data_IF_618638700128
#
_entry.id   IF_618638700128
#
_cell.length_a   1.000
_cell.length_b   1.000
_cell.length_c   1.000
_cell.angle_alpha   90.00
_cell.angle_beta   90.00
_cell.angle_gamma   90.00
#
_symmetry.space_group_name_H-M   'P 1'
#
loop_
_entity.id
_entity.type
_entity.pdbx_description
1 polymer ?
#
# COMPACT_ATOMS: atom_id res chain seq x y z
N UNK A 1 52.87 10.63 4.63
CA UNK A 1 54.49 10.95 4.42
C UNK A 1 53.86 12.68 4.93
N UNK A 2 54.47 12.32 6.42
CA UNK A 2 54.22 13.32 7.24
C UNK A 2 53.50 14.29 8.14
N UNK A 3 52.79 13.37 9.08
CA UNK A 3 51.87 14.63 9.56
C UNK A 3 52.91 15.04 10.76
N UNK A 4 52.95 16.21 10.46
CA UNK A 4 53.39 17.02 11.83
C UNK A 4 52.15 16.96 13.12
N UNK A 5 52.61 16.17 13.87
CA UNK A 5 52.01 16.49 15.62
C UNK A 5 52.18 17.90 15.86
N UNK A 6 50.99 18.47 15.48
CA UNK A 6 50.61 19.73 16.22
C UNK A 6 50.42 19.33 18.02
N UNK A 7 52.10 19.81 18.45
CA UNK A 7 51.77 19.37 20.07
C UNK A 7 50.87 20.60 20.14
N UNK A 8 49.64 20.14 20.73
CA UNK A 8 48.94 20.54 21.24
C UNK A 8 49.25 21.48 22.80
N UNK A 9 49.33 22.57 23.29
CA UNK A 9 49.60 23.48 24.54
C UNK A 9 48.77 22.60 25.55
N UNK A 10 49.45 21.96 26.71
CA UNK A 10 49.87 21.27 27.68
C UNK A 10 48.26 22.28 28.00
N UNK A 11 47.04 21.93 28.22
CA UNK A 11 46.08 23.17 28.51
C UNK A 11 46.11 22.15 29.95
N UNK A 12 46.50 22.81 30.89
CA UNK A 12 46.33 22.73 31.99
C UNK A 12 44.70 22.46 32.99
N UNK A 13 44.80 21.32 33.78
CA UNK A 13 42.95 21.07 34.11
C UNK A 13 42.80 22.44 34.71
N UNK A 14 41.51 22.26 34.76
CA UNK A 14 40.47 23.40 35.46
C UNK A 14 41.16 23.55 36.82
N UNK A 15 41.12 22.68 37.77
CA UNK A 15 41.85 22.46 38.69
C UNK A 15 42.85 22.87 39.49
N UNK A 16 43.78 22.84 38.99
CA UNK A 16 44.96 23.51 38.81
C UNK A 16 45.15 24.84 38.67
N UNK A 17 44.36 25.13 37.73
CA UNK A 17 44.49 26.76 37.60
C UNK A 17 43.62 27.79 38.49
N UNK A 18 42.64 27.10 39.18
CA UNK A 18 41.45 27.57 39.81
C UNK A 18 42.22 27.21 41.34
N UNK A 19 43.54 26.25 41.99
CA UNK A 19 44.07 25.67 43.10
C UNK A 19 45.00 27.10 42.78
N UNK A 20 45.81 26.97 42.08
CA UNK A 20 47.21 27.87 41.96
C UNK A 20 47.18 29.03 42.01
N UNK A 21 45.95 30.03 41.39
CA UNK A 21 45.23 31.31 41.78
C UNK A 21 45.01 31.34 43.02
N UNK A 22 44.43 30.38 43.65
CA UNK A 22 43.80 30.49 45.40
C UNK A 22 44.49 30.47 46.19
N UNK A 23 45.84 29.85 45.96
CA UNK A 23 47.15 29.44 46.74
C UNK A 23 47.89 31.03 46.67
N UNK A 24 48.05 31.37 45.20
CA UNK A 24 49.15 33.03 45.15
C UNK A 24 48.42 33.90 46.21
N UNK A 25 46.84 33.98 46.28
CA UNK A 25 46.29 35.13 47.22
C UNK A 25 45.92 34.48 48.35
N UNK A 26 46.57 33.04 48.76
CA UNK A 26 46.61 32.62 50.31
C UNK A 26 47.75 33.30 50.31
N UNK A 27 48.63 33.20 50.11
CA UNK A 27 50.38 33.29 50.61
C UNK A 27 50.33 34.93 50.49
N UNK A 28 49.92 35.76 49.78
CA UNK A 28 49.50 37.28 49.76
C UNK A 28 49.33 37.42 50.89
N UNK A 29 47.70 37.06 51.05
CA UNK A 29 47.35 37.50 52.77
C UNK A 29 47.71 37.08 54.37
N UNK A 30 48.85 35.66 53.91
CA UNK A 30 49.29 35.57 54.99
C UNK A 30 50.70 36.43 55.10
N UNK A 31 51.58 36.79 53.95
CA UNK A 31 52.40 37.91 53.62
C UNK A 31 51.82 38.92 54.04
N UNK A 32 50.36 39.62 54.03
CA UNK A 32 50.23 40.69 54.50
C UNK A 32 49.70 41.36 56.07
N UNK A 33 49.21 39.66 56.92
CA UNK A 33 49.42 39.62 57.93
C UNK A 33 50.51 39.38 58.87
N UNK A 34 50.97 38.78 58.12
CA UNK A 34 52.65 39.13 58.47
C UNK A 34 53.78 40.01 58.71
N UNK A 35 53.68 41.11 58.05
CA UNK A 35 53.94 42.21 57.51
C UNK A 35 53.45 42.98 58.33
N UNK A 36 52.23 42.82 58.47
CA UNK A 36 51.29 44.05 59.71
C UNK A 36 51.86 43.87 61.02
N UNK A 37 52.03 42.15 61.43
CA UNK A 37 52.36 42.16 62.82
C UNK A 37 53.83 42.44 63.24
N UNK A 38 54.46 42.21 62.05
CA UNK A 38 56.38 42.76 61.98
C UNK A 38 56.03 43.97 62.55
N UNK A 39 55.82 45.00 61.88
CA UNK A 39 55.89 46.76 61.62
C UNK A 39 54.87 47.00 63.08
N UNK A 40 53.66 46.26 63.30
CA UNK A 40 52.84 46.74 64.62
C UNK A 40 53.50 46.64 65.52
N UNK A 41 54.70 45.24 65.95
CA UNK A 41 56.04 45.13 66.94
C UNK A 41 57.03 45.89 66.66
N UNK A 42 57.60 46.17 65.80
CA UNK A 42 58.64 47.13 65.48
C UNK A 42 58.33 48.65 65.88
N UNK A 43 57.11 48.86 66.22
CA UNK A 43 56.64 50.40 66.06
C UNK A 43 56.08 50.41 67.18
N UNK A 44 55.80 49.25 68.26
CA UNK A 44 55.68 49.58 69.70
C UNK A 44 53.77 49.90 70.03
N UNK A 45 53.21 49.16 68.66
CA UNK A 45 52.03 49.65 69.28
C UNK A 45 51.56 48.86 69.95
N UNK A 46 50.12 49.68 70.80
CA UNK A 46 49.23 49.17 72.05
C UNK A 46 48.66 47.71 71.32
N UNK A 47 48.36 46.90 72.34
CA UNK A 47 47.51 45.72 71.78
C UNK A 47 46.74 46.09 70.84
N UNK A 48 45.54 46.92 71.61
CA UNK A 48 44.49 47.52 70.83
C UNK A 48 44.15 47.95 69.91
N UNK A 49 45.31 48.73 69.52
CA UNK A 49 45.47 49.24 68.27
C UNK A 49 45.61 47.94 66.67
N UNK A 50 46.46 47.02 67.13
CA UNK A 50 47.61 46.20 66.20
C UNK A 50 45.90 45.20 65.89
N UNK A 51 44.98 45.20 66.83
CA UNK A 51 44.15 44.18 66.98
C UNK A 51 43.24 44.84 66.18
N UNK A 52 42.53 45.85 65.83
CA UNK A 52 42.31 46.15 65.22
C UNK A 52 42.52 46.95 63.85
N UNK A 53 43.91 46.88 63.60
CA UNK A 53 44.32 46.86 62.00
C UNK A 53 44.62 45.19 61.84
N UNK A 54 44.67 44.52 61.95
CA UNK A 54 44.70 43.31 61.81
C UNK A 54 43.50 42.59 61.24
N UNK A 55 42.33 43.14 61.77
CA UNK A 55 40.74 42.45 61.30
C UNK A 55 40.68 43.88 60.48
N UNK A 56 41.43 44.91 60.23
CA UNK A 56 40.93 45.27 59.28
C UNK A 56 41.63 44.94 57.70
N UNK A 57 43.03 44.60 57.91
CA UNK A 57 43.75 44.11 56.94
C UNK A 57 42.95 42.61 56.27
N UNK A 58 42.62 41.60 57.69
CA UNK A 58 41.94 40.31 57.16
C UNK A 58 40.56 40.89 56.48
N UNK A 59 40.02 41.63 56.74
CA UNK A 59 39.14 41.90 56.62
C UNK A 59 39.00 42.34 54.80
N UNK A 60 39.83 42.87 54.55
CA UNK A 60 40.21 43.86 53.29
C UNK A 60 41.16 42.31 51.97
N UNK A 61 41.51 41.85 52.89
CA UNK A 61 42.08 40.41 52.29
C UNK A 61 40.98 39.33 51.87
N UNK A 62 40.31 38.79 52.63
CA UNK A 62 38.94 38.36 52.35
C UNK A 62 38.11 39.05 51.24
N UNK A 63 37.96 40.26 51.07
CA UNK A 63 36.98 40.76 50.37
C UNK A 63 38.20 40.85 48.81
N UNK A 64 39.34 40.93 49.11
CA UNK A 64 40.50 40.78 47.54
C UNK A 64 40.05 39.44 47.39
N UNK A 65 40.47 38.46 47.97
CA UNK A 65 39.75 37.20 48.17
C UNK A 65 38.66 36.77 46.72
N UNK A 66 37.44 37.32 47.49
CA UNK A 66 36.05 36.77 47.30
C UNK A 66 35.97 37.49 45.84
N UNK A 67 36.78 38.94 45.64
CA UNK A 67 36.63 39.41 44.07
C UNK A 67 37.13 39.08 43.09
N UNK A 68 38.60 38.48 43.52
CA UNK A 68 39.25 37.50 42.78
C UNK A 68 38.91 35.78 42.39
N UNK A 69 38.24 35.39 43.25
CA UNK A 69 37.26 34.30 43.12
C UNK A 69 35.98 34.19 42.17
N UNK A 70 35.57 35.10 42.41
CA UNK A 70 34.44 35.28 41.37
C UNK A 70 34.83 35.96 39.94
N UNK A 71 35.88 37.03 39.97
CA UNK A 71 36.27 36.89 38.12
C UNK A 71 36.89 35.85 38.21
N UNK A 72 37.77 35.06 38.54
CA UNK A 72 38.63 33.86 37.93
C UNK A 72 37.41 32.92 37.61
N UNK A 73 35.70 32.26 38.45
CA UNK A 73 34.79 31.77 38.42
C UNK A 73 34.43 32.03 37.43
N UNK A 74 33.95 33.28 36.99
CA UNK A 74 33.02 33.99 35.90
C UNK A 74 33.98 33.89 34.27
N UNK A 75 35.55 33.60 34.52
CA UNK A 75 36.07 33.63 33.47
C UNK A 75 36.60 32.49 32.88
N UNK A 76 37.33 31.79 33.84
CA UNK A 76 37.10 30.14 33.11
C UNK A 76 36.32 29.39 33.49
N UNK A 77 34.81 29.53 33.93
CA UNK A 77 33.73 28.52 33.75
C UNK A 77 32.59 29.21 33.37
N UNK A 78 31.94 30.19 33.98
CA UNK A 78 30.79 30.76 33.62
C UNK A 78 30.98 30.91 32.17
N UNK A 79 31.47 32.08 31.63
CA UNK A 79 31.51 32.59 30.29
C UNK A 79 31.77 31.28 29.23
N UNK A 80 32.98 30.50 29.49
CA UNK A 80 33.01 29.58 28.61
C UNK A 80 31.47 28.70 28.44
N UNK A 81 30.99 28.19 29.65
CA UNK A 81 30.00 27.18 29.64
C UNK A 81 28.45 28.16 28.89
N UNK A 82 28.67 29.46 29.33
CA UNK A 82 27.30 30.50 28.32
C UNK A 82 27.44 30.22 26.92
N UNK A 83 29.09 30.43 26.89
CA UNK A 83 29.13 30.50 25.08
C UNK A 83 28.94 28.73 24.52
N UNK A 84 28.91 27.80 25.04
CA UNK A 84 28.50 26.58 24.59
C UNK A 84 27.67 26.07 24.63
N UNK A 85 26.76 26.78 25.56
CA UNK A 85 25.24 26.46 26.02
C UNK A 85 24.64 27.21 24.27
N UNK A 86 24.46 28.35 24.37
CA UNK A 86 24.07 28.96 23.36
C UNK A 86 24.79 28.66 21.80
N UNK A 87 26.07 28.05 21.70
CA UNK A 87 26.18 27.57 20.39
C UNK A 87 25.92 26.43 20.09
N UNK A 88 25.49 25.46 21.75
CA UNK A 88 24.79 24.39 20.87
C UNK A 88 22.83 23.97 20.62
N UNK A 89 22.61 25.53 21.19
CA UNK A 89 21.11 25.73 20.57
C UNK A 89 21.27 26.22 19.40
N UNK A 90 22.21 27.11 19.53
CA UNK A 90 22.05 27.99 17.53
C UNK A 90 22.26 25.98 16.86
N UNK A 91 23.19 25.53 16.93
CA UNK A 91 23.44 24.12 16.27
C UNK A 91 21.94 23.08 16.40
N UNK A 92 21.41 22.95 17.54
CA UNK A 92 20.13 22.67 17.47
C UNK A 92 18.69 22.97 16.72
N UNK A 93 18.85 24.51 16.46
CA UNK A 93 18.03 25.24 15.80
C UNK A 93 18.51 25.03 13.88
N UNK A 94 19.02 24.71 13.61
CA UNK A 94 19.75 24.58 12.19
C UNK A 94 20.85 25.04 11.71
N UNK A 95 21.54 26.04 12.59
CA UNK A 95 22.90 26.48 11.96
C UNK A 95 23.85 25.80 12.46
N UNK A 96 24.22 24.37 11.61
CA UNK A 96 24.59 23.29 11.41
C UNK A 96 26.69 23.73 10.99
N UNK A 97 26.40 24.61 10.30
CA UNK A 97 27.97 25.04 9.98
C UNK A 97 28.55 25.94 11.35
N UNK A 98 27.84 25.78 12.41
CA UNK A 98 28.74 26.72 13.32
C UNK A 98 29.26 25.85 14.44
N UNK A 99 30.98 25.99 14.90
CA UNK A 99 31.47 25.37 15.67
C UNK A 99 31.56 25.88 17.08
N UNK A 100 31.74 25.36 18.18
CA UNK A 100 32.26 25.37 19.51
C UNK A 100 33.28 25.89 19.37
N UNK A 101 34.12 26.95 20.43
CA UNK A 101 35.21 27.51 20.05
C UNK A 101 36.30 26.70 21.31
N UNK A 102 37.02 26.77 20.62
CA UNK A 102 38.32 26.39 21.78
C UNK A 102 38.02 26.67 23.08
N UNK A 103 38.76 25.90 24.21
CA UNK A 103 38.82 26.40 25.30
C UNK A 103 39.82 26.36 26.07
N UNK A 104 40.09 27.08 27.30
CA UNK A 104 41.32 27.08 28.03
C UNK A 104 41.59 26.51 28.70
N UNK A 105 40.74 25.29 29.21
CA UNK A 105 41.05 24.30 29.88
C UNK A 105 40.67 22.72 29.66
N UNK A 106 41.67 21.57 29.80
CA UNK A 106 41.24 20.23 29.21
C UNK A 106 39.96 20.15 29.04
N UNK A 107 39.15 20.09 30.07
CA UNK A 107 37.93 19.63 30.59
C UNK A 107 36.61 20.17 29.50
N UNK A 108 37.03 22.02 29.38
CA UNK A 108 36.09 22.31 28.66
C UNK A 108 36.06 21.86 27.41
N UNK A 109 37.37 21.97 27.11
CA UNK A 109 37.47 21.51 25.31
C UNK A 109 37.57 20.12 25.11
N UNK A 110 37.45 19.19 25.89
CA UNK A 110 36.91 17.74 25.58
C UNK A 110 35.35 18.00 25.10
N UNK A 111 34.94 18.71 26.46
CA UNK A 111 33.25 18.95 25.85
C UNK A 111 33.14 19.68 24.97
N UNK A 112 33.60 20.60 24.22
CA UNK A 112 33.67 20.99 23.19
C UNK A 112 33.62 20.24 22.17
N UNK A 113 34.75 19.64 21.94
CA UNK A 113 35.08 18.82 20.94
C UNK A 113 33.96 17.33 21.13
N UNK A 114 33.63 16.75 21.73
CA UNK A 114 32.72 16.01 21.84
C UNK A 114 31.24 16.18 21.69
N UNK A 115 30.74 17.76 21.46
CA UNK A 115 29.74 18.09 20.90
C UNK A 115 29.85 18.40 19.66
N UNK A 116 30.90 19.23 18.82
CA UNK A 116 31.51 19.41 17.84
C UNK A 116 31.51 18.20 16.42
N UNK A 117 31.74 16.68 17.57
CA UNK A 117 31.81 15.49 17.01
C UNK A 117 30.36 14.90 16.84
N UNK A 118 29.31 15.52 17.44
CA UNK A 118 28.34 14.83 17.84
C UNK A 118 27.31 15.34 17.12
N UNK A 119 27.60 16.98 16.53
CA UNK A 119 27.11 17.81 15.60
C UNK A 119 27.30 16.94 14.30
N UNK A 120 28.67 17.07 13.70
CA UNK A 120 29.07 16.67 12.72
C UNK A 120 28.44 15.24 12.24
N UNK A 121 28.50 14.00 13.16
CA UNK A 121 27.68 13.02 12.94
C UNK A 121 26.76 12.96 12.56
N UNK A 122 25.41 14.19 13.40
CA UNK A 122 24.07 14.51 13.10
C UNK A 122 23.75 14.76 11.74
N UNK A 123 24.55 15.59 11.33
CA UNK A 123 24.50 16.48 10.42
C UNK A 123 24.88 15.35 8.64
N UNK A 124 26.12 14.38 9.10
CA UNK A 124 26.06 12.87 8.05
C UNK A 124 25.13 12.47 8.10
N UNK A 125 24.54 11.81 9.03
CA UNK A 125 23.57 11.00 9.29
C UNK A 125 22.30 11.65 8.63
N UNK A 126 21.60 12.73 8.56
CA UNK A 126 20.80 13.61 8.29
C UNK A 126 20.71 13.34 6.62
N UNK A 127 22.27 13.84 6.05
CA UNK A 127 22.48 14.01 4.69
C UNK A 127 22.60 12.36 3.80
N UNK A 128 22.82 11.41 4.87
CA UNK A 128 22.67 9.98 4.25
C UNK A 128 21.16 9.72 4.39
N UNK A 129 20.37 10.11 5.52
CA UNK A 129 19.16 9.66 5.10
C UNK A 129 18.32 10.31 3.99
N UNK A 130 18.73 11.38 3.86
CA UNK A 130 18.17 12.05 2.29
C UNK A 130 18.42 11.66 1.28
N UNK A 131 19.36 11.25 1.22
CA UNK A 131 20.31 10.33 -0.14
C UNK A 131 19.82 9.09 -0.43
N UNK A 132 19.00 8.00 1.27
CA UNK A 132 18.53 7.27 1.33
C UNK A 132 17.12 7.00 0.68
N UNK A 133 16.36 7.85 0.95
CA UNK A 133 15.25 8.87 1.03
C UNK A 133 15.07 8.55 -0.84
N UNK A 134 15.56 9.59 -1.17
CA UNK A 134 15.59 10.01 -2.59
C UNK A 134 16.06 8.66 -3.41
N UNK A 135 16.80 7.50 -2.97
CA UNK A 135 17.35 6.36 -4.10
C UNK A 135 16.11 5.29 -3.65
N UNK A 136 15.24 5.15 -2.45
CA UNK A 136 13.78 5.09 -2.30
C UNK A 136 12.82 5.18 -3.36
N UNK A 137 12.95 6.49 -3.47
CA UNK A 137 11.43 7.26 -4.66
C UNK A 137 12.18 6.53 -6.21
N UNK A 138 13.17 7.00 -6.09
CA UNK A 138 13.71 6.11 -7.78
C UNK A 138 13.43 5.13 -7.98
N UNK A 139 14.02 3.79 -6.98
CA UNK A 139 13.31 2.77 -7.44
C UNK A 139 12.07 2.14 -7.04
N UNK A 140 11.21 3.09 -6.57
CA UNK A 140 9.92 2.77 -6.35
C UNK A 140 9.35 3.12 -7.55
N UNK A 141 9.56 4.26 -8.22
CA UNK A 141 8.91 4.55 -9.50
C UNK A 141 9.58 4.03 -10.81
N UNK A 142 10.87 3.28 -10.73
CA UNK A 142 11.04 2.42 -11.56
C UNK A 142 10.25 0.99 -11.13
N UNK A 143 10.06 0.26 -10.01
CA UNK A 143 9.46 -0.68 -9.79
C UNK A 143 8.05 -0.82 -10.21
N UNK A 144 7.30 0.53 -10.26
CA UNK A 144 6.01 0.59 -10.20
C UNK A 144 5.84 0.34 -11.82
N UNK A 145 6.92 1.30 -12.88
CA UNK A 145 6.87 1.40 -14.53
C UNK A 145 7.44 -0.10 -14.67
N UNK A 146 8.23 -0.56 -14.30
CA UNK A 146 8.27 -2.27 -15.08
C UNK A 146 7.11 -2.92 -14.79
N UNK A 147 6.25 -2.96 -13.23
CA UNK A 147 5.16 -3.69 -13.07
C UNK A 147 4.30 -2.80 -14.04
N UNK A 148 3.92 -2.00 -14.52
CA UNK A 148 2.91 -1.69 -15.40
C UNK A 148 3.26 -2.41 -16.68
N UNK A 149 4.49 -2.14 -17.14
CA UNK A 149 4.98 -3.26 -18.52
C UNK A 149 4.74 -4.33 -18.42
N UNK A 150 5.02 -5.07 -17.11
CA UNK A 150 4.88 -6.68 -17.19
C UNK A 150 3.09 -7.04 -17.05
N UNK A 151 2.62 -6.17 -16.44
CA UNK A 151 0.98 -6.19 -16.70
C UNK A 151 0.59 -6.39 -18.28
N UNK A 152 1.24 -5.11 -19.01
CA UNK A 152 0.87 -5.15 -20.28
C UNK A 152 1.24 -6.39 -21.25
N UNK A 153 3.01 -6.81 -21.12
CA UNK A 153 3.00 -7.87 -21.57
C UNK A 153 2.34 -9.50 -21.45
N UNK A 154 1.59 -9.53 -19.83
CA UNK A 154 1.28 -10.92 -19.59
C UNK A 154 -0.20 -10.53 -20.16
N UNK A 155 -0.92 -9.31 -20.53
CA UNK A 155 -2.07 -8.97 -21.35
C UNK A 155 -1.83 -9.30 -22.77
N UNK A 156 -0.88 -9.00 -23.42
CA UNK A 156 -0.54 -9.32 -24.85
C UNK A 156 -0.38 -10.61 -25.00
N UNK A 157 0.28 -11.23 -24.26
CA UNK A 157 0.58 -12.83 -24.32
C UNK A 157 -0.60 -13.72 -23.78
N UNK A 158 -1.48 -13.25 -22.86
CA UNK A 158 -2.86 -13.96 -22.66
C UNK A 158 -3.63 -13.45 -23.67
N UNK A 159 -3.79 -12.42 -24.82
CA UNK A 159 -4.68 -12.20 -26.03
C UNK A 159 -3.52 -12.91 -26.89
N UNK A 160 -2.86 -12.82 -27.39
CA UNK A 160 -1.52 -13.76 -28.39
C UNK A 160 -1.74 -15.07 -28.13
N UNK A 161 -2.12 -15.72 -27.10
CA UNK A 161 -2.93 -17.17 -26.80
C UNK A 161 -4.26 -17.09 -27.41
N UNK A 162 -5.13 -16.11 -26.60
CA UNK A 162 -6.41 -16.21 -27.81
C UNK A 162 -6.87 -16.08 -28.57
N UNK A 163 -5.82 -15.48 -29.71
CA UNK A 163 -5.58 -14.95 -30.58
C UNK A 163 -5.86 -16.26 -32.02
N UNK A 164 -5.58 -17.27 -31.64
CA UNK A 164 -5.96 -18.48 -32.35
C UNK A 164 -7.54 -18.77 -32.05
N UNK A 165 -8.44 -18.29 -31.28
CA UNK A 165 -9.47 -19.37 -30.83
C UNK A 165 -10.29 -17.89 -31.20
N UNK A 166 -10.20 -17.00 -31.15
CA UNK A 166 -10.92 -15.63 -31.66
C UNK A 166 -10.57 -15.71 -33.26
N UNK A 167 -9.67 -15.61 -33.93
CA UNK A 167 -9.84 -16.29 -35.24
C UNK A 167 -10.61 -17.44 -36.03
N UNK A 168 -10.56 -18.45 -35.25
CA UNK A 168 -11.43 -19.37 -35.31
C UNK A 168 -12.74 -18.79 -35.11
N UNK A 169 -13.18 -18.40 -34.18
CA UNK A 169 -14.77 -18.15 -33.73
C UNK A 169 -15.16 -17.05 -34.94
N UNK A 170 -14.49 -15.92 -35.15
CA UNK A 170 -14.91 -15.50 -36.00
C UNK A 170 -14.69 -15.94 -37.56
N UNK A 171 -13.57 -16.97 -38.14
CA UNK A 171 -12.97 -17.20 -39.31
C UNK A 171 -14.66 -17.73 -39.30
N UNK A 172 -15.34 -18.75 -38.44
CA UNK A 172 -16.60 -19.60 -38.77
C UNK A 172 -17.22 -18.77 -39.15
N UNK A 173 -18.21 -17.77 -38.70
CA UNK A 173 -19.34 -16.64 -39.00
C UNK A 173 -19.18 -16.00 -40.42
N UNK A 174 -17.84 -16.13 -40.46
CA UNK A 174 -17.33 -15.04 -41.85
C UNK A 174 -17.40 -16.31 -42.90
N UNK A 175 -17.14 -17.49 -42.89
CA UNK A 175 -17.43 -18.41 -43.80
C UNK A 175 -19.07 -18.61 -43.94
N UNK A 176 -19.35 -18.64 -42.69
CA UNK A 176 -21.10 -18.71 -43.20
C UNK A 176 -21.46 -17.87 -43.94
N UNK A 177 -21.18 -16.52 -43.43
CA UNK A 177 -21.75 -15.22 -44.29
C UNK A 177 -21.38 -15.33 -45.71
N UNK A 178 -20.19 -15.88 -46.49
CA UNK A 178 -19.52 -15.90 -47.68
C UNK A 178 -20.30 -17.39 -47.98
N UNK A 179 -21.28 -18.23 -47.25
CA UNK A 179 -21.97 -19.39 -48.12
C UNK A 179 -23.27 -18.68 -48.48
N UNK A 180 -24.08 -18.03 -47.24
CA UNK A 180 -25.08 -17.17 -47.07
C UNK A 180 -24.96 -16.46 -48.78
N UNK A 181 -24.06 -15.90 -49.00
CA UNK A 181 -23.56 -14.30 -49.94
C UNK A 181 -23.80 -15.40 -51.22
N UNK A 182 -23.17 -16.56 -51.20
CA UNK A 182 -23.17 -17.33 -52.23
C UNK A 182 -24.33 -18.27 -52.74
N UNK A 183 -25.14 -18.36 -52.01
CA UNK A 183 -27.02 -18.82 -52.27
C UNK A 183 -27.90 -17.65 -52.52
N UNK A 184 -27.68 -16.44 -52.29
CA UNK A 184 -28.19 -15.42 -53.10
C UNK A 184 -27.63 -15.20 -54.21
N UNK A 185 -26.61 -15.11 -54.12
CA UNK A 185 -25.98 -15.16 -55.92
C UNK A 185 -26.45 -15.91 -56.74
N UNK A 186 -26.63 -17.46 -56.04
CA UNK A 186 -27.59 -18.21 -57.23
C UNK A 186 -28.84 -18.30 -57.26
N UNK A 187 -29.76 -16.92 -56.77
CA UNK A 187 -30.99 -16.85 -56.71
C UNK A 187 -31.96 -17.63 -55.62
N UNK A 188 -31.63 -17.82 -54.86
CA UNK A 188 -31.79 -18.19 -53.65
C UNK A 188 -33.20 -17.16 -53.01
N UNK A 189 -34.42 -17.83 -51.89
CA UNK A 189 -35.25 -16.77 -51.46
C UNK A 189 -34.70 -15.96 -50.90
N UNK A 190 -35.41 -14.36 -50.99
CA UNK A 190 -34.61 -13.33 -51.17
C UNK A 190 -34.67 -13.00 -49.04
N UNK A 191 -35.18 -14.11 -48.35
CA UNK A 191 -35.55 -13.52 -46.98
C UNK A 191 -34.07 -14.33 -46.50
N UNK A 192 -34.10 -15.81 -46.48
CA UNK A 192 -33.21 -16.80 -45.43
C UNK A 192 -31.61 -16.51 -45.65
N UNK A 193 -31.35 -16.24 -46.28
CA UNK A 193 -29.82 -15.58 -46.40
C UNK A 193 -29.52 -14.19 -45.97
N UNK A 194 -30.34 -13.46 -46.03
CA UNK A 194 -30.32 -11.69 -45.52
C UNK A 194 -30.75 -12.33 -44.15
N UNK A 195 -31.51 -13.20 -43.11
CA UNK A 195 -31.51 -13.22 -42.01
C UNK A 195 -30.42 -14.12 -41.47
N UNK A 196 -29.85 -14.94 -42.39
CA UNK A 196 -28.41 -16.05 -41.61
C UNK A 196 -27.02 -14.41 -41.94
N UNK A 197 -27.58 -13.95 -43.11
CA UNK A 197 -26.08 -12.69 -42.75
C UNK A 197 -26.25 -11.90 -41.49
N UNK A 198 -27.44 -11.51 -41.64
CA UNK A 198 -27.36 -10.56 -40.12
C UNK A 198 -27.12 -11.58 -39.11
N UNK A 199 -27.51 -12.52 -38.67
CA UNK A 199 -27.15 -13.00 -37.52
C UNK A 199 -26.22 -13.56 -37.37
N UNK A 200 -24.88 -13.60 -37.95
CA UNK A 200 -23.58 -14.04 -38.52
C UNK A 200 -23.10 -12.82 -38.04
N UNK A 201 -23.14 -11.56 -38.90
CA UNK A 201 -22.88 -9.91 -38.47
C UNK A 201 -23.09 -10.14 -37.12
N UNK A 202 -24.06 -9.83 -36.31
CA UNK A 202 -24.17 -9.85 -35.08
C UNK A 202 -23.30 -10.67 -34.35
N UNK A 203 -23.00 -11.89 -34.55
CA UNK A 203 -22.44 -12.66 -33.43
C UNK A 203 -20.67 -12.28 -33.97
N UNK A 204 -20.38 -11.92 -34.82
CA UNK A 204 -18.93 -11.13 -34.71
C UNK A 204 -18.63 -9.87 -33.49
N UNK A 205 -20.22 -9.11 -33.61
CA UNK A 205 -20.10 -8.15 -33.57
C UNK A 205 -20.04 -8.63 -31.34
N UNK A 206 -21.02 -9.61 -31.46
CA UNK A 206 -20.99 -10.08 -29.56
C UNK A 206 -19.18 -10.06 -29.08
N UNK A 207 -18.79 -10.92 -30.47
CA UNK A 207 -17.33 -12.18 -29.98
C UNK A 207 -16.18 -10.07 -29.85
N UNK A 208 -16.44 -9.57 -30.71
CA UNK A 208 -15.45 -7.98 -30.60
C UNK A 208 -15.67 -7.33 -29.63
N UNK A 209 -17.08 -7.08 -29.18
CA UNK A 209 -16.90 -6.57 -27.45
C UNK A 209 -16.79 -7.43 -26.78
N UNK A 210 -17.10 -8.71 -26.74
CA UNK A 210 -16.72 -9.26 -25.13
C UNK A 210 -15.10 -9.64 -25.33
N UNK A 211 -14.50 -9.36 -26.78
CA UNK A 211 -12.80 -9.69 -26.50
C UNK A 211 -12.49 -7.64 -26.25
N UNK A 212 -13.26 -6.74 -26.28
CA UNK A 212 -12.58 -5.41 -26.08
C UNK A 212 -12.97 -5.35 -24.57
N UNK A 213 -14.14 -5.80 -23.92
CA UNK A 213 -14.51 -6.15 -22.56
C UNK A 213 -13.67 -6.49 -21.93
N UNK A 214 -13.02 -8.04 -22.44
CA UNK A 214 -11.67 -8.37 -21.54
C UNK A 214 -10.40 -8.25 -21.51
N UNK A 215 -9.87 -6.95 -22.71
CA UNK A 215 -8.69 -6.38 -22.84
C UNK A 215 -8.76 -5.41 -21.90
N UNK A 216 -9.84 -4.63 -22.03
CA UNK A 216 -10.05 -3.54 -21.28
C UNK A 216 -10.12 -3.13 -20.07
N UNK A 217 -9.20 -2.74 -19.08
CA UNK A 217 -9.67 -2.84 -17.56
C UNK A 217 -10.01 -1.23 -17.46
N UNK A 218 -11.47 -1.59 -17.06
CA UNK A 218 -12.24 -0.44 -16.63
C UNK A 218 -11.80 -0.52 -15.13
N UNK A 219 -11.18 1.02 -14.47
CA UNK A 219 -11.03 1.48 -13.17
C UNK A 219 -12.19 1.29 -13.06
N UNK A 220 -12.58 0.58 -12.15
CA UNK A 220 -13.39 0.32 -11.00
C UNK A 220 -13.46 1.83 -10.26
N UNK A 221 -14.37 2.57 -10.27
CA UNK A 221 -14.23 3.25 -9.44
C UNK A 221 -15.19 2.52 -7.86
N UNK A 222 -14.53 1.92 -7.50
CA UNK A 222 -15.03 1.21 -5.78
C UNK A 222 -15.98 1.85 -4.89
N UNK A 223 -17.13 2.08 -4.79
CA UNK A 223 -17.73 2.83 -4.60
C UNK A 223 -19.24 1.94 -3.54
N UNK A 224 -19.50 2.21 -2.24
CA UNK A 224 -20.68 1.43 -1.77
C UNK A 224 -21.87 0.68 -2.38
N UNK A 225 -22.02 -0.27 -2.92
CA UNK A 225 -23.24 -0.66 -3.61
C UNK A 225 -24.55 -1.02 -3.52
N UNK A 226 -25.44 -0.93 -3.40
CA UNK A 226 -26.86 -1.88 -3.23
C UNK A 226 -26.57 -2.79 -3.77
N UNK A 227 -26.35 -3.99 -3.25
CA UNK A 227 -26.38 -5.41 -4.41
C UNK A 227 -28.22 -5.65 -4.56
N UNK A 228 -29.14 -5.80 -3.72
CA UNK A 228 -29.94 -5.88 -3.80
C UNK A 228 -30.82 -4.98 -4.55
N UNK A 229 -30.79 -3.61 -4.66
CA UNK A 229 -31.13 -2.81 -5.31
C UNK A 229 -30.70 -3.02 -6.68
N UNK A 230 -29.63 -3.05 -7.27
CA UNK A 230 -28.78 -3.74 -8.55
C UNK A 230 -29.69 -4.79 -9.12
N UNK A 231 -29.34 -5.85 -8.09
CA UNK A 231 -30.42 -7.55 -8.25
C UNK A 231 -32.17 -6.61 -9.24
N UNK A 232 -32.84 -6.44 -7.99
CA UNK A 232 -34.22 -6.13 -8.53
C UNK A 232 -34.25 -5.08 -9.64
N UNK A 233 -33.20 -4.13 -9.91
CA UNK A 233 -33.49 -2.84 -11.21
C UNK A 233 -32.75 -3.90 -12.49
N UNK A 234 -31.92 -4.99 -12.44
CA UNK A 234 -31.28 -5.55 -13.52
C UNK A 234 -32.22 -6.82 -13.77
N UNK A 235 -32.97 -7.70 -12.93
CA UNK A 235 -34.31 -8.32 -13.56
C UNK A 235 -35.59 -7.81 -13.93
N UNK A 236 -35.69 -6.23 -13.36
CA UNK A 236 -37.11 -5.50 -13.94
C UNK A 236 -36.57 -5.47 -15.33
N UNK A 237 -35.28 -4.84 -15.98
CA UNK A 237 -34.84 -4.64 -16.82
C UNK A 237 -34.99 -6.06 -17.90
N UNK A 238 -34.10 -6.87 -17.84
CA UNK A 238 -34.96 -8.44 -18.54
C UNK A 238 -36.14 -8.91 -18.91
N UNK A 239 -36.82 -8.35 -17.80
CA UNK A 239 -38.28 -8.79 -17.46
C UNK A 239 -39.18 -8.34 -19.19
N UNK A 240 -38.77 -6.88 -18.81
CA UNK A 240 -39.34 -5.43 -19.86
C UNK A 240 -38.95 -5.76 -20.91
N UNK A 241 -37.48 -6.49 -21.25
CA UNK A 241 -37.31 -6.95 -22.92
C UNK A 241 -37.05 -8.36 -23.38
N UNK A 242 -38.29 -9.19 -22.33
CA UNK A 242 -38.52 -10.10 -22.65
C UNK A 242 -37.99 -11.49 -22.57
N UNK A 243 -36.82 -11.31 -21.93
CA UNK A 243 -36.10 -12.43 -21.49
C UNK A 243 -36.45 -13.50 -20.98
N UNK A 244 -37.15 -13.24 -19.81
CA UNK A 244 -37.84 -14.55 -19.25
C UNK A 244 -38.84 -15.13 -19.88
N UNK A 245 -39.41 -15.20 -21.14
CA UNK A 245 -40.53 -16.06 -21.51
C UNK A 245 -40.74 -17.43 -21.25
N UNK A 246 -39.76 -18.19 -20.76
CA UNK A 246 -39.60 -19.65 -20.34
C UNK A 246 -39.31 -19.85 -18.91
N UNK A 247 -38.83 -18.72 -18.59
CA UNK A 247 -38.31 -18.85 -17.40
C UNK A 247 -38.87 -17.99 -16.32
N UNK A 248 -39.32 -18.84 -15.19
CA UNK A 248 -39.45 -17.99 -13.86
C UNK A 248 -38.88 -17.50 -12.81
N UNK A 249 -38.44 -16.12 -12.36
CA UNK A 249 -37.84 -16.27 -11.81
C UNK A 249 -37.93 -15.67 -10.54
N UNK A 250 -37.56 -16.46 -9.31
CA UNK A 250 -37.85 -16.04 -7.94
C UNK A 250 -36.43 -15.10 -7.23
N UNK A 251 -36.59 -14.46 -6.06
CA UNK A 251 -35.74 -13.81 -5.49
C UNK A 251 -36.32 -14.17 -3.72
N UNK A 252 -34.73 -13.87 -3.57
CA UNK A 252 -34.63 -14.42 -1.84
C UNK A 252 -33.80 -13.61 -1.24
N UNK A 253 -33.75 -12.27 -0.90
CA UNK A 253 -33.00 -10.99 -1.30
C UNK A 253 -33.45 -11.21 0.38
N UNK A 254 -31.63 -11.04 1.63
CA UNK A 254 -32.20 -10.60 2.55
C UNK A 254 -32.37 -9.21 2.89
N UNK A 255 -33.01 -8.85 3.69
CA UNK A 255 -33.49 -7.56 4.13
C UNK A 255 -32.29 -6.77 4.77
N UNK A 256 -31.31 -6.95 5.54
CA UNK A 256 -30.32 -6.06 6.24
C UNK A 256 -29.07 -6.45 5.82
N UNK A 257 -29.00 -6.46 4.23
CA UNK A 257 -27.47 -6.46 3.49
C UNK A 257 -26.32 -4.86 3.60
N UNK A 258 -25.51 -5.11 3.66
CA UNK A 258 -24.48 -4.52 4.08
C UNK A 258 -23.98 -3.94 2.96
N UNK A 259 -23.94 -3.14 2.19
CA UNK A 259 -23.65 -2.48 0.68
C UNK A 259 -21.89 -3.15 0.51
N UNK A 260 -22.00 -3.67 -0.89
CA UNK A 260 -20.96 -4.28 -1.44
C UNK A 260 -19.67 -3.52 -1.82
N UNK A 261 -18.11 -3.41 -1.52
CA UNK A 261 -17.40 -2.77 -2.46
C UNK A 261 -17.31 -2.78 -4.38
N UNK A 262 -18.22 -2.01 -4.73
CA UNK A 262 -17.77 -2.32 -6.43
C UNK A 262 -18.15 -1.04 -7.43
N UNK A 263 -18.17 -1.72 -8.20
CA UNK A 263 -19.14 -0.44 -9.29
C UNK A 263 -20.79 -1.36 -9.87
N UNK A 264 -21.42 -0.05 -9.87
CA UNK A 264 -23.39 -0.95 -9.73
C UNK A 264 -23.45 -0.98 -11.72
N UNK A 265 -22.29 -0.73 -12.52
CA UNK A 265 -22.38 -1.34 -13.62
C UNK A 265 -21.73 -2.59 -14.24
N UNK A 266 -20.98 -2.80 -13.41
CA UNK A 266 -19.37 -3.99 -13.45
C UNK A 266 -20.63 -5.37 -12.57
N UNK A 267 -21.46 -4.87 -11.87
CA UNK A 267 -22.67 -6.03 -10.97
C UNK A 267 -23.61 -6.07 -11.76
N UNK A 268 -24.11 -5.18 -12.78
CA UNK A 268 -25.46 -5.44 -13.55
C UNK A 268 -25.14 -5.82 -14.85
N UNK A 269 -23.58 -6.25 -15.37
CA UNK A 269 -23.09 -6.90 -16.46
C UNK A 269 -22.94 -8.50 -15.96
N UNK A 270 -22.31 -8.67 -14.56
CA UNK A 270 -22.09 -9.79 -14.05
C UNK A 270 -23.90 -10.88 -13.91
N UNK A 271 -24.32 -9.83 -12.94
CA UNK A 271 -26.22 -10.36 -13.09
C UNK A 271 -26.86 -10.83 -14.42
N UNK A 272 -26.58 -9.67 -15.06
CA UNK A 272 -26.91 -9.61 -16.52
C UNK A 272 -26.25 -11.59 -17.20
N UNK A 273 -25.29 -11.67 -17.02
CA UNK A 273 -24.23 -12.88 -17.61
C UNK A 273 -24.80 -14.36 -16.96
N UNK A 274 -24.88 -13.49 -15.63
CA UNK A 274 -25.30 -15.05 -14.77
C UNK A 274 -26.80 -15.54 -15.13
N UNK A 275 -27.59 -14.64 -15.39
CA UNK A 275 -28.77 -14.92 -16.00
C UNK A 275 -29.21 -14.92 -17.09
N UNK A 276 -28.69 -14.41 -17.91
CA UNK A 276 -28.71 -15.39 -19.57
C UNK A 276 -27.80 -17.01 -19.67
N UNK A 277 -26.60 -16.61 -18.80
CA UNK A 277 -26.38 -18.32 -18.84
C UNK A 277 -27.40 -19.42 -18.62
N UNK A 278 -28.39 -18.96 -17.32
CA UNK A 278 -29.39 -19.71 -16.75
C UNK A 278 -30.60 -19.53 -17.45
N UNK A 279 -31.18 -19.05 -18.32
CA UNK A 279 -31.86 -18.98 -19.10
C UNK A 279 -31.41 -19.55 -20.57
N UNK A 280 -29.99 -19.87 -20.90
CA UNK A 280 -29.67 -20.38 -22.38
C UNK A 280 -29.98 -21.90 -21.61
N UNK A 281 -29.26 -21.93 -20.45
CA UNK A 281 -29.26 -23.40 -20.10
C UNK A 281 -30.59 -24.19 -19.90
N UNK A 282 -32.21 -23.33 -19.35
CA UNK A 282 -33.17 -23.82 -19.35
C UNK A 282 -34.04 -23.66 -20.86
N UNK A 283 -33.26 -23.29 -21.55
CA UNK A 283 -34.32 -23.17 -22.87
C UNK A 283 -33.58 -24.28 -23.91
N UNK A 284 -31.91 -25.00 -23.64
CA UNK A 284 -31.09 -25.87 -24.24
C UNK A 284 -31.80 -27.28 -23.34
N UNK A 285 -32.75 -26.83 -22.39
CA UNK A 285 -32.75 -28.39 -21.86
C UNK A 285 -34.69 -28.59 -21.61
N UNK A 286 -34.88 -28.31 -20.68
CA UNK A 286 -36.89 -28.75 -20.62
C UNK A 286 -37.89 -27.81 -21.42
N UNK A 287 -37.05 -26.67 -21.90
CA UNK A 287 -37.66 -25.50 -22.49
C UNK A 287 -38.67 -24.51 -21.57
N UNK A 288 -38.50 -25.01 -20.36
CA UNK A 288 -39.18 -24.48 -19.11
C UNK A 288 -38.86 -24.69 -18.05
N UNK A 289 -38.17 -23.69 -17.01
CA UNK A 289 -37.75 -23.61 -15.88
C UNK A 289 -37.35 -22.62 -14.85
N UNK A 290 -36.79 -22.68 -13.86
CA UNK A 290 -37.35 -21.86 -12.67
C UNK A 290 -35.51 -21.11 -12.36
N UNK A 291 -35.68 -20.19 -11.94
CA UNK A 291 -34.12 -19.35 -11.89
C UNK A 291 -34.60 -18.73 -10.64
N UNK A 292 -33.35 -18.91 -9.38
CA UNK A 292 -33.51 -18.57 -7.87
C UNK A 292 -32.24 -17.76 -7.88
N UNK A 293 -32.39 -16.24 -7.72
CA UNK A 293 -31.43 -15.50 -7.10
C UNK A 293 -31.86 -15.29 -5.57
N UNK A 294 -30.50 -15.47 -4.77
CA UNK A 294 -30.54 -15.10 -3.89
C UNK A 294 -29.37 -14.42 -3.01
N UNK A 295 -29.56 -13.73 -1.80
CA UNK A 295 -28.64 -13.20 -1.10
C UNK A 295 -28.33 -13.46 0.34
N UNK A 296 -27.37 -13.67 0.46
CA UNK A 296 -27.15 -13.37 1.94
C UNK A 296 -25.75 -13.25 2.52
N UNK A 297 -25.52 -12.58 3.81
CA UNK A 297 -24.33 -12.23 4.67
C UNK A 297 -23.93 -13.75 4.85
N UNK A 298 -22.64 -13.80 4.49
CA UNK A 298 -21.62 -15.16 4.64
C UNK A 298 -20.26 -14.70 5.81
N UNK A 299 -19.72 -15.51 6.26
CA UNK A 299 -18.37 -15.26 6.81
C UNK A 299 -17.50 -16.40 5.69
N UNK A 300 -16.64 -15.60 5.45
CA UNK A 300 -15.80 -16.47 4.07
C UNK A 300 -15.03 -17.63 4.89
N UNK A 301 -15.44 -18.86 4.56
CA UNK A 301 -14.85 -19.95 5.16
C UNK A 301 -13.22 -20.10 4.84
N UNK A 302 -12.75 -21.42 5.00
CA UNK A 302 -11.24 -21.60 3.74
C UNK A 302 -11.47 -21.81 2.90
N UNK A 303 -10.57 -20.23 1.82
CA UNK A 303 -11.13 -20.34 0.40
C UNK A 303 -9.91 -21.62 -0.27
N UNK A 304 -9.63 -22.40 0.68
CA UNK A 304 -8.17 -23.11 -0.11
C UNK A 304 -9.07 -24.54 -0.75
N UNK A 305 -10.21 -24.73 0.08
CA UNK A 305 -10.57 -26.01 -0.97
C UNK A 305 -11.44 -26.12 -2.18
N UNK A 306 -11.40 -24.46 -3.10
CA UNK A 306 -12.17 -24.43 -4.16
C UNK A 306 -10.78 -23.75 -5.50
N UNK A 307 -9.57 -23.66 -4.51
CA UNK A 307 -8.48 -22.42 -5.57
C UNK A 307 -7.91 -23.05 -6.17
N UNK A 308 -7.14 -24.62 -5.53
CA UNK A 308 -5.64 -25.10 -5.69
C UNK A 308 -5.80 -25.80 -7.28
N UNK A 309 -7.02 -25.46 -8.62
CA UNK A 309 -6.60 -26.20 -9.57
C UNK A 309 -5.65 -25.55 -10.49
N UNK A 310 -5.10 -26.59 -11.12
CA UNK A 310 -3.73 -26.88 -11.91
C UNK A 310 -4.49 -26.51 -13.51
N UNK A 311 -3.94 -25.15 -13.90
CA UNK A 311 -4.51 -24.85 -15.40
C UNK A 311 -4.02 -26.04 -16.47
N UNK A 312 -5.16 -26.35 -17.31
CA UNK A 312 -4.87 -27.15 -18.23
C UNK A 312 -3.34 -26.69 -19.20
N UNK A 313 -2.34 -27.33 -19.51
CA UNK A 313 -1.30 -26.13 -19.99
C UNK A 313 0.14 -25.84 -18.35
N UNK A 314 -0.15 -26.14 -17.49
CA UNK A 314 0.84 -25.69 -16.36
C UNK A 314 1.82 -26.95 -16.32
N UNK A 315 3.14 -26.72 -16.65
CA UNK A 315 4.33 -28.14 -16.32
C UNK A 315 4.03 -29.02 -15.62
N UNK A 316 4.27 -30.26 -15.42
CA UNK A 316 4.31 -30.76 -14.39
C UNK A 316 5.40 -30.79 -13.28
N UNK A 317 5.81 -30.11 -11.85
CA UNK A 317 6.42 -30.33 -11.13
C UNK A 317 6.56 -28.96 -10.20
N UNK A 318 5.83 -27.77 -10.90
CA UNK A 318 6.01 -26.67 -10.39
C UNK A 318 4.57 -26.15 -10.06
N UNK A 319 4.68 -25.59 -8.62
CA UNK A 319 3.65 -25.00 -8.35
C UNK A 319 3.01 -23.36 -8.08
N UNK A 320 3.02 -23.48 -9.26
CA UNK A 320 2.38 -22.43 -10.18
C UNK A 320 1.28 -21.24 -9.32
N UNK A 321 0.28 -22.12 -8.41
CA UNK A 321 -0.35 -21.44 -7.30
C UNK A 321 0.24 -20.66 -6.48
N UNK A 322 1.69 -21.19 -6.03
CA UNK A 322 2.48 -20.70 -5.27
C UNK A 322 2.88 -18.87 -5.59
N UNK A 323 3.38 -19.52 -7.19
CA UNK A 323 4.02 -18.25 -7.63
C UNK A 323 2.99 -16.76 -7.94
N UNK A 324 1.73 -17.70 -7.80
CA UNK A 324 0.39 -16.46 -8.15
C UNK A 324 -0.20 -16.16 -7.31
N UNK A 325 -0.39 -16.70 -6.15
CA UNK A 325 -0.30 -16.12 -4.76
C UNK A 325 0.71 -14.77 -5.04
N UNK A 326 2.29 -15.09 -4.41
CA UNK A 326 3.16 -13.87 -4.53
C UNK A 326 3.41 -13.01 -5.33
N UNK A 327 2.58 -12.71 -6.94
CA UNK A 327 2.69 -12.02 -7.97
C UNK A 327 1.13 -11.22 -7.27
N UNK A 328 0.24 -11.80 -6.29
CA UNK A 328 -1.28 -11.22 -6.13
C UNK A 328 -0.56 -10.63 -4.77
N UNK A 329 -0.19 -11.42 -4.00
CA UNK A 329 0.26 -10.28 -2.61
C UNK A 329 1.13 -8.90 -2.42
N UNK A 330 1.44 -8.64 -3.60
CA UNK A 330 2.11 -7.51 -4.05
C UNK A 330 1.84 -6.16 -4.63
N UNK A 331 0.24 -6.33 -5.06
CA UNK A 331 -0.18 -5.06 -5.69
C UNK A 331 -1.50 -4.58 -4.48
N UNK A 332 -0.96 -3.62 -4.01
CA UNK A 332 -1.71 -2.70 -3.09
C UNK A 332 -2.42 -1.55 -4.49
N UNK A 333 -3.26 -2.89 -5.11
CA UNK A 333 -4.65 -2.24 -5.68
C UNK A 333 -5.68 -1.66 -5.02
N UNK A 334 -6.66 -1.15 -5.29
CA UNK A 334 -7.38 -0.48 -3.70
C UNK A 334 -8.71 -1.56 -3.92
N UNK A 335 -8.61 -2.79 -4.14
CA UNK A 335 -9.53 -3.92 -3.21
C UNK A 335 -8.69 -4.87 -2.66
N UNK A 336 -8.67 -5.08 -1.48
CA UNK A 336 -8.50 -5.80 -0.27
C UNK A 336 -9.25 -7.44 -1.09
N UNK A 337 -8.83 -8.50 -1.31
CA UNK A 337 -8.95 -9.76 -1.53
C UNK A 337 -9.87 -10.06 -0.46
N UNK A 338 -10.40 -10.61 -0.56
CA UNK A 338 -11.38 -11.65 0.50
C UNK A 338 -10.61 -12.71 1.24
N UNK A 339 -10.27 -12.70 2.45
CA UNK A 339 -9.86 -13.67 3.11
C UNK A 339 -10.45 -14.34 4.44
N UNK A 340 -10.14 -15.41 4.92
CA UNK A 340 -10.51 -16.24 5.81
C UNK A 340 -10.94 -15.69 7.06
N UNK A 341 -12.05 -15.85 7.30
CA UNK A 341 -13.02 -14.98 8.75
C UNK A 341 -13.46 -13.42 8.16
N UNK A 342 -13.12 -12.99 7.09
CA UNK A 342 -13.40 -11.98 6.39
C UNK A 342 -15.44 -11.81 6.25
N UNK A 343 -16.08 -10.78 6.49
CA UNK A 343 -17.59 -10.62 6.21
C UNK A 343 -17.68 -10.80 4.84
N UNK A 344 -18.43 -11.49 4.01
CA UNK A 344 -19.23 -11.16 2.94
C UNK A 344 -20.05 -11.04 2.59
N UNK A 345 -20.69 -10.66 1.43
CA UNK A 345 -21.82 -10.89 1.09
C UNK A 345 -21.63 -11.63 -0.49
N UNK A 346 -22.69 -12.57 -0.35
CA UNK A 346 -22.86 -13.86 -1.28
C UNK A 346 -24.14 -13.85 -2.42
N UNK A 347 -24.04 -13.34 -3.34
CA UNK A 347 -25.09 -13.62 -4.40
C UNK A 347 -25.13 -15.68 -5.09
N UNK A 348 -26.50 -15.78 -4.99
CA UNK A 348 -26.77 -17.26 -5.63
C UNK A 348 -27.47 -16.92 -6.83
N UNK A 349 -27.23 -17.14 -7.68
CA UNK A 349 -27.57 -17.68 -8.93
C UNK A 349 -28.16 -19.35 -9.28
N UNK A 350 -29.17 -19.49 -9.35
CA UNK A 350 -29.26 -20.80 -9.77
C UNK A 350 -30.31 -21.38 -10.71
N UNK A 351 -30.05 -22.11 -11.71
CA UNK A 351 -31.22 -22.77 -12.73
C UNK A 351 -31.45 -24.17 -12.25
N UNK A 352 -32.15 -24.52 -13.18
CA UNK A 352 -32.98 -25.91 -12.90
C UNK A 352 -32.81 -26.50 -14.71
N UNK A 353 -31.51 -25.98 -14.77
CA UNK A 353 -31.18 -26.55 -15.99
C UNK A 353 -30.63 -28.17 -16.67
N UNK A 354 -29.37 -28.30 -17.23
CA UNK A 354 -28.73 -29.82 -17.02
C UNK A 354 -27.98 -29.55 -16.15
N UNK A 355 -27.46 -28.55 -15.71
CA UNK A 355 -26.25 -28.50 -14.85
C UNK A 355 -25.03 -27.83 -15.49
N UNK A 356 -23.60 -27.99 -14.59
CA UNK A 356 -22.20 -28.55 -14.83
C UNK A 356 -22.06 -29.05 -14.04
N UNK A 357 -21.51 -30.03 -14.92
CA UNK A 357 -20.97 -31.33 -14.65
C UNK A 357 -19.43 -30.93 -13.71
N UNK A 358 -19.11 -31.77 -13.09
CA UNK A 358 -18.17 -31.79 -11.90
C UNK A 358 -16.60 -31.62 -12.45
N UNK A 359 -16.10 -31.82 -13.82
CA UNK A 359 -14.75 -31.82 -14.47
C UNK A 359 -14.71 -30.90 -14.78
N UNK A 360 -16.09 -29.95 -15.49
CA UNK A 360 -16.11 -29.35 -15.91
C UNK A 360 -16.15 -27.54 -15.26
N UNK A 361 -16.65 -27.52 -13.65
CA UNK A 361 -16.88 -26.26 -13.09
C UNK A 361 -15.16 -25.93 -12.95
N UNK A 362 -14.31 -26.12 -13.21
CA UNK A 362 -13.13 -25.54 -13.52
C UNK A 362 -12.96 -24.54 -14.54
N UNK A 363 -13.29 -25.13 -15.41
CA UNK A 363 -12.88 -24.64 -16.77
C UNK A 363 -14.10 -23.44 -17.13
N UNK A 364 -15.65 -23.51 -16.60
CA UNK A 364 -16.30 -22.84 -17.17
C UNK A 364 -16.16 -21.17 -17.27
N UNK A 365 -15.41 -20.76 -16.44
CA UNK A 365 -14.60 -19.58 -16.17
C UNK A 365 -13.27 -19.20 -17.30
N UNK A 366 -13.10 -20.00 -17.81
CA UNK A 366 -11.91 -19.70 -19.47
C UNK A 366 -12.37 -19.27 -19.66
N UNK A 367 -11.76 -18.14 -20.41
CA UNK A 367 -12.15 -17.65 -22.04
C UNK A 367 -12.31 -18.94 -22.74
N UNK A 368 -13.52 -18.00 -23.92
CA UNK A 368 -14.01 -19.17 -25.12
C UNK A 368 -14.69 -20.80 -24.67
N UNK A 369 -14.24 -20.87 -23.46
CA UNK A 369 -14.80 -22.32 -23.00
C UNK A 369 -16.95 -22.09 -23.37
N UNK A 370 -17.20 -22.69 -24.19
CA UNK A 370 -18.41 -23.17 -23.78
C UNK A 370 -18.57 -24.50 -24.23
N UNK A 371 -20.03 -25.29 -23.50
CA UNK A 371 -20.61 -26.70 -23.99
C UNK A 371 -21.53 -26.36 -24.89
N UNK A 372 -22.13 -25.24 -25.33
CA UNK A 372 -23.09 -24.82 -26.45
C UNK A 372 -23.01 -25.12 -27.88
N UNK A 373 -23.87 -25.69 -28.56
CA UNK A 373 -23.81 -25.79 -30.52
C UNK A 373 -22.83 -24.43 -30.55
N UNK A 374 -22.25 -24.69 -31.34
CA UNK A 374 -21.22 -23.71 -32.22
C UNK A 374 -22.25 -23.12 -32.43
N UNK A 375 -22.01 -21.76 -32.16
CA UNK A 375 -22.37 -20.08 -32.70
C UNK A 375 -23.79 -19.58 -31.51
N UNK A 376 -24.31 -20.60 -30.65
CA UNK A 376 -24.67 -20.25 -29.46
C UNK A 376 -24.33 -19.50 -28.31
N UNK A 377 -22.82 -19.90 -27.92
CA UNK A 377 -22.31 -19.22 -26.89
C UNK A 377 -21.07 -18.46 -27.44
N UNK A 378 -20.25 -17.66 -27.04
CA UNK A 378 -19.21 -17.08 -26.75
C UNK A 378 -17.76 -17.29 -26.17
N UNK A 379 -18.46 -18.37 -25.07
CA UNK A 379 -17.79 -18.44 -23.79
C UNK A 379 -17.22 -17.21 -23.00
N UNK A 380 -17.29 -15.78 -23.25
CA UNK A 380 -16.63 -15.03 -22.53
C UNK A 380 -17.57 -14.42 -21.10
N UNK A 381 -18.80 -14.59 -21.37
CA UNK A 381 -19.92 -14.37 -20.18
C UNK A 381 -19.28 -14.58 -19.19
N UNK A 382 -19.24 -15.39 -18.87
CA UNK A 382 -18.37 -16.03 -17.66
C UNK A 382 -17.24 -15.94 -17.07
N UNK A 383 -15.94 -15.78 -18.05
CA UNK A 383 -14.98 -15.24 -18.36
C UNK A 383 -14.57 -13.68 -17.94
N UNK A 384 -15.84 -12.88 -18.44
CA UNK A 384 -15.76 -11.55 -18.02
C UNK A 384 -16.15 -11.55 -16.70
N UNK A 385 -17.14 -12.01 -16.33
CA UNK A 385 -17.62 -11.98 -15.00
C UNK A 385 -17.22 -12.41 -14.05
N UNK A 386 -15.99 -13.37 -14.16
CA UNK A 386 -15.04 -13.65 -12.91
C UNK A 386 -14.07 -12.71 -12.89
N UNK A 387 -13.46 -11.98 -13.72
CA UNK A 387 -12.61 -10.78 -14.02
C UNK A 387 -13.39 -9.67 -13.24
N UNK A 388 -14.23 -9.33 -13.34
CA UNK A 388 -14.96 -8.04 -12.69
C UNK A 388 -14.80 -8.49 -11.55
N UNK A 389 -15.37 -9.27 -10.80
CA UNK A 389 -15.28 -9.70 -9.41
C UNK A 389 -14.47 -9.81 -8.94
N UNK A 390 -12.79 -10.24 -9.07
CA UNK A 390 -11.56 -10.27 -8.86
C UNK A 390 -11.49 -8.93 -8.74
N UNK A 391 -11.70 -8.25 -9.99
CA UNK A 391 -11.45 -6.71 -9.98
C UNK A 391 -11.87 -5.96 -8.72
N UNK A 392 -12.96 -6.40 -8.45
CA UNK A 392 -13.96 -5.76 -6.96
C UNK A 392 -13.50 -6.18 -5.55
N UNK A 393 -12.43 -7.34 -5.43
CA UNK A 393 -11.27 -8.05 -4.74
C UNK A 393 -12.32 -9.12 -4.35
N UNK A 394 -13.55 -9.99 -5.03
CA UNK A 394 -14.39 -10.87 -4.43
C UNK A 394 -13.89 -12.16 -5.26
N UNK A 395 -14.81 -13.07 -5.37
CA UNK A 395 -14.53 -14.82 -5.71
C UNK A 395 -16.22 -15.03 -6.47
N UNK A 396 -15.38 -15.92 -7.49
CA UNK A 396 -16.79 -16.33 -8.06
C UNK A 396 -16.26 -17.92 -8.54
N UNK A 397 -17.76 -18.71 -8.06
CA UNK A 397 -17.36 -20.01 -8.35
C UNK A 397 -18.86 -20.78 -8.57
N UNK A 398 -18.69 -21.93 -9.30
CA UNK A 398 -19.69 -23.07 -9.91
C UNK A 398 -19.18 -24.28 -8.65
N UNK A 399 -20.55 -24.15 -7.82
CA UNK A 399 -20.69 -24.88 -6.52
C UNK A 399 -21.43 -26.39 -7.08
N UNK A 400 -21.68 -27.43 -6.43
CA UNK A 400 -22.39 -28.38 -6.16
C UNK A 400 -23.38 -28.01 -5.96
N UNK A 401 -25.08 -28.43 -7.26
CA UNK A 401 -26.28 -28.32 -6.87
C UNK A 401 -26.82 -29.46 -5.70
N UNK A 402 -27.73 -29.73 -5.39
CA UNK A 402 -28.00 -30.55 -4.56
C UNK A 402 -29.17 -31.45 -5.31
N UNK A 403 -29.82 -30.43 -6.12
CA UNK A 403 -30.73 -31.20 -7.38
C UNK A 403 -30.12 -30.59 -8.79
N UNK A 404 -30.95 -31.16 -10.26
CA UNK A 404 -30.89 -31.14 -11.23
C UNK A 404 -30.52 -29.78 -11.41
N UNK A 405 -29.55 -29.04 -12.30
CA UNK A 405 -29.01 -27.55 -12.59
C UNK A 405 -27.72 -26.94 -11.81
N UNK A 406 -27.73 -25.59 -12.79
CA UNK A 406 -26.50 -25.26 -11.78
C UNK A 406 -26.62 -24.12 -10.94
N UNK A 407 -25.57 -24.24 -9.90
CA UNK A 407 -25.41 -23.18 -9.02
C UNK A 407 -24.22 -22.05 -9.55
N UNK A 408 -24.27 -21.34 -9.72
CA UNK A 408 -23.41 -20.17 -9.65
C UNK A 408 -23.50 -19.04 -8.06
N UNK A 409 -22.05 -19.04 -7.50
CA UNK A 409 -21.91 -18.61 -6.56
C UNK A 409 -20.68 -17.14 -6.77
N UNK A 410 -21.36 -15.93 -6.35
CA UNK A 410 -20.11 -14.44 -6.09
C UNK A 410 -20.64 -14.29 -4.57
N UNK A 411 -19.28 -13.91 -4.47
CA UNK A 411 -18.65 -13.35 -3.04
C UNK A 411 -18.10 -12.11 -3.18
N UNK A 412 -18.77 -11.27 -2.52
CA UNK A 412 -18.21 -9.71 -2.69
C UNK A 412 -17.99 -8.96 -1.04
N UNK A 413 -16.95 -8.08 -1.10
CA UNK A 413 -16.55 -8.10 0.16
C UNK A 413 -17.46 -6.18 0.61
N UNK A 414 -17.78 -6.80 1.57
CA UNK A 414 -18.02 -4.98 2.43
C UNK A 414 -17.42 -4.45 1.93
N UNK A 415 -18.13 -3.23 1.76
CA UNK A 415 -17.95 -1.61 1.72
C UNK A 415 -17.27 -1.10 3.05
N UNK A 416 -16.32 -0.71 3.65
CA UNK A 416 -15.89 -0.15 4.72
C UNK A 416 -16.40 1.13 4.82
N UNK A 417 -16.92 1.47 6.44
CA UNK A 417 -17.73 2.64 6.63
C UNK A 417 -16.94 3.97 6.24
N UNK A 418 -15.60 3.82 5.72
CA UNK A 418 -14.33 4.79 5.72
C UNK A 418 -14.60 4.89 3.76
N UNK A 419 -15.05 4.15 2.79
CA UNK A 419 -14.85 4.54 1.72
C UNK A 419 -16.32 5.74 1.34
N UNK A 420 -17.15 6.40 2.14
CA UNK A 420 -18.22 6.85 1.75
C UNK A 420 -17.48 8.33 1.60
N UNK A 421 -16.13 8.82 2.34
CA UNK A 421 -15.51 10.24 1.83
C UNK A 421 -15.29 10.73 0.54
#
# INVERSE_FOLDING_TARGET
MNGEAQESPLLLSLRYRLLGGLLILLFVALFTVAVTVFIGVRLDLPPRYLGAWLLIVIGADLVLLGVFANYRLTRLVLEPVAEMVDGTEQIASGEHDRRLPDTRTAELQRLSSAINEMAATLIHNQDDLARNIRSLDVTNRELSQARTRMVRAEKLASIGRLAAGVAHEIGNPLGAIMGYLGVGRRGGAQGEWVDGVAYETERIDRIVRGLLEYATPKTASARPVDLNATVRRTIEMMKLQGRFKNSEVELSLADDLEPVRGDASQLEQVIVNLLLNATDAIDEGRGRGKISVETSPVTVGNPDRGLERRRIGDPAGVDYAHVRRLLRSEDPGPARQLQQGDVAVELLVRDDGPGIPENLRGHVFEPFFTTKEPGRGTGLGLAVSARLIEGMGGAIEAVPADDAGAVLRVLLPVAERNDAR
#
